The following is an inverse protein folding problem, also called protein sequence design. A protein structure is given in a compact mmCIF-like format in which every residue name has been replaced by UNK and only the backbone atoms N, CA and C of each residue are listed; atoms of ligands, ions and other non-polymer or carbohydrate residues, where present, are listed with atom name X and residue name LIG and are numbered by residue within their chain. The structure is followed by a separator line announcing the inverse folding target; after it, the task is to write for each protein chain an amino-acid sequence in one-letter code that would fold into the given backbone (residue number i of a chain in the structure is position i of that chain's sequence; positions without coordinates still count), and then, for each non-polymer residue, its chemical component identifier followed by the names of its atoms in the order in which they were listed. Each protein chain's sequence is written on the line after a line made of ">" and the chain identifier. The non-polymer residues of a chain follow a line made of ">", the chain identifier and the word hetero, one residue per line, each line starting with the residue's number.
data_IF_915324244453
#
_entry.id   IF_915324244453
#
_cell.length_a   1.000
_cell.length_b   1.000
_cell.length_c   1.000
_cell.angle_alpha   90.00
_cell.angle_beta   90.00
_cell.angle_gamma   90.00
#
_symmetry.space_group_name_H-M   'P 1'
#
loop_
_entity.id
_entity.type
_entity.pdbx_description
1 polymer ?
#
# COMPACT_ATOMS: atom_id res chain seq x y z
N UNK A 1 -18.92 -26.51 -17.94
CA UNK A 1 -18.75 -26.25 -19.32
C UNK A 1 -17.05 -25.97 -19.77
N UNK A 2 -16.80 -26.25 -21.07
CA UNK A 2 -15.30 -25.78 -21.12
C UNK A 2 -15.55 -24.78 -22.21
N UNK A 3 -14.30 -24.20 -21.17
CA UNK A 3 -14.06 -22.77 -21.84
C UNK A 3 -12.32 -23.00 -22.37
N UNK A 4 -11.91 -22.30 -23.58
CA UNK A 4 -10.49 -22.45 -24.12
C UNK A 4 -9.72 -20.71 -24.35
N UNK A 5 -8.75 -20.56 -22.85
CA UNK A 5 -8.40 -19.65 -22.64
C UNK A 5 -7.27 -19.37 -24.22
N UNK A 6 -7.12 -20.35 -25.12
CA UNK A 6 -6.16 -20.49 -26.31
C UNK A 6 -4.85 -20.86 -25.75
N UNK A 7 -3.91 -20.45 -27.23
CA UNK A 7 -2.66 -21.01 -27.19
C UNK A 7 -2.09 -19.63 -26.74
N UNK A 8 -0.51 -19.45 -25.64
CA UNK A 8 -0.35 -18.54 -24.72
C UNK A 8 1.52 -19.05 -25.23
N UNK A 9 1.75 -18.19 -26.03
CA UNK A 9 3.22 -18.42 -26.98
C UNK A 9 4.49 -18.30 -25.60
N UNK A 10 5.12 -18.30 -26.18
CA UNK A 10 6.71 -18.69 -25.35
C UNK A 10 7.14 -16.81 -24.91
N UNK A 11 6.66 -16.17 -25.84
CA UNK A 11 6.95 -14.89 -25.74
C UNK A 11 6.32 -14.25 -24.44
N UNK A 12 4.87 -14.35 -24.53
CA UNK A 12 3.95 -13.98 -23.45
C UNK A 12 3.79 -14.85 -22.32
N UNK A 13 4.43 -16.11 -22.15
CA UNK A 13 5.13 -17.23 -21.03
C UNK A 13 5.89 -16.31 -20.10
N UNK A 14 6.89 -16.05 -21.01
CA UNK A 14 8.08 -15.22 -20.66
C UNK A 14 7.98 -14.30 -19.54
N UNK A 15 7.30 -13.31 -20.27
CA UNK A 15 6.54 -11.54 -19.31
C UNK A 15 6.07 -12.33 -18.42
N UNK A 16 5.13 -12.94 -18.22
CA UNK A 16 3.80 -13.30 -17.71
C UNK A 16 5.25 -13.86 -16.72
N UNK A 17 6.11 -14.88 -16.73
CA UNK A 17 6.82 -15.49 -15.20
C UNK A 17 7.89 -14.42 -14.96
N UNK A 18 8.58 -13.15 -15.81
CA UNK A 18 9.40 -12.50 -15.14
C UNK A 18 8.88 -11.66 -14.05
N UNK A 19 7.23 -11.32 -14.83
CA UNK A 19 6.61 -10.49 -13.69
C UNK A 19 6.28 -11.13 -12.44
N UNK A 20 6.38 -12.47 -12.46
CA UNK A 20 5.84 -13.46 -11.61
C UNK A 20 7.25 -13.94 -10.51
N UNK A 21 8.14 -13.82 -11.02
CA UNK A 21 9.14 -14.40 -10.36
C UNK A 21 9.64 -13.38 -8.84
N UNK A 22 9.23 -11.75 -9.28
CA UNK A 22 9.38 -10.70 -8.63
C UNK A 22 8.88 -11.63 -7.33
N UNK A 23 7.85 -12.16 -6.82
CA UNK A 23 6.64 -12.87 -5.70
C UNK A 23 7.79 -13.83 -5.04
N UNK A 24 8.46 -14.55 -5.78
CA UNK A 24 8.94 -15.07 -5.21
C UNK A 24 10.05 -15.31 -3.93
N UNK A 25 11.05 -14.04 -4.67
CA UNK A 25 12.19 -13.95 -3.84
C UNK A 25 11.71 -13.33 -2.34
N UNK A 26 10.60 -12.38 -2.17
CA UNK A 26 9.90 -11.60 -0.87
C UNK A 26 8.99 -12.74 -0.04
N UNK A 27 8.58 -13.39 -0.34
CA UNK A 27 8.14 -14.85 0.84
C UNK A 27 6.28 -14.30 0.05
N UNK A 28 6.11 -12.82 -0.44
CA UNK A 28 4.29 -12.79 -0.71
C UNK A 28 4.24 -13.68 -1.18
N UNK A 29 3.01 -14.15 -0.26
CA UNK A 29 1.75 -15.10 -0.73
C UNK A 29 0.67 -14.73 -1.88
N UNK A 30 1.11 -14.73 -3.24
CA UNK A 30 0.41 -14.11 -4.43
C UNK A 30 -1.07 -15.56 -4.38
N UNK A 31 -1.88 -15.15 -3.97
CA UNK A 31 -3.54 -15.77 -3.96
C UNK A 31 -3.43 -16.20 -5.45
N UNK A 32 -2.68 -16.09 -6.50
CA UNK A 32 -3.35 -16.68 -7.73
C UNK A 32 -3.18 -15.35 -8.93
N UNK A 33 -2.84 -15.88 -10.39
CA UNK A 33 -3.27 -14.99 -11.47
C UNK A 33 -4.71 -14.87 -12.18
N UNK A 34 -5.03 -13.77 -12.17
CA UNK A 34 -6.27 -13.81 -12.95
C UNK A 34 -6.32 -13.43 -14.48
N UNK A 35 -6.45 -14.61 -15.29
CA UNK A 35 -6.77 -14.23 -16.94
C UNK A 35 -7.97 -13.99 -17.65
N UNK A 36 -8.05 -13.06 -17.87
CA UNK A 36 -9.70 -12.97 -18.82
C UNK A 36 -9.40 -12.24 -20.04
N UNK A 37 -10.32 -11.69 -21.20
CA UNK A 37 -10.40 -10.90 -22.16
C UNK A 37 -10.68 -9.52 -22.24
N UNK A 38 -9.81 -8.71 -22.98
CA UNK A 38 -10.26 -7.32 -22.72
C UNK A 38 -9.76 -6.45 -24.23
N UNK A 39 -10.66 -6.24 -24.64
CA UNK A 39 -10.15 -5.48 -25.94
C UNK A 39 -10.08 -6.65 -27.03
N UNK A 40 -10.55 -7.59 -26.97
CA UNK A 40 -9.87 -9.04 -27.92
C UNK A 40 -8.43 -9.11 -27.68
N UNK A 41 -7.66 -8.93 -26.41
CA UNK A 41 -6.72 -9.91 -25.97
C UNK A 41 -6.96 -10.21 -24.80
N UNK A 42 -6.15 -10.92 -24.33
CA UNK A 42 -5.79 -11.97 -22.99
C UNK A 42 -5.16 -11.10 -22.57
N UNK A 43 -5.63 -10.71 -21.47
CA UNK A 43 -4.95 -9.91 -20.04
C UNK A 43 -4.68 -11.09 -18.69
N UNK A 44 -3.69 -10.58 -18.05
CA UNK A 44 -3.00 -11.52 -17.05
C UNK A 44 -2.86 -10.31 -16.20
N UNK A 45 -3.52 -10.89 -14.70
CA UNK A 45 -3.64 -10.21 -13.47
C UNK A 45 -3.31 -10.49 -12.51
N UNK A 46 -2.04 -9.62 -11.99
CA UNK A 46 -1.26 -9.61 -10.41
C UNK A 46 -1.55 -8.86 -9.61
N UNK A 47 -2.37 -8.89 -8.67
CA UNK A 47 -2.47 -8.25 -7.75
C UNK A 47 -2.14 -7.98 -6.25
N UNK A 48 -1.04 -7.22 -5.30
CA UNK A 48 -0.99 -7.66 -4.04
C UNK A 48 -1.57 -5.96 -3.66
N UNK A 49 -1.20 -6.04 -2.48
CA UNK A 49 -1.76 -4.51 -1.38
C UNK A 49 -0.82 -3.76 -2.18
N UNK A 50 0.26 -3.91 -2.56
CA UNK A 50 1.60 -2.70 -2.66
C UNK A 50 1.22 -2.16 -4.28
N UNK A 51 1.13 -3.01 -5.18
CA UNK A 51 0.97 -3.06 -6.63
C UNK A 51 -0.32 -4.24 -6.96
N UNK A 52 -0.18 -3.70 -8.83
CA UNK A 52 -1.19 -4.25 -9.68
C UNK A 52 -0.28 -4.49 -10.99
N UNK A 53 -0.41 -5.62 -11.48
CA UNK A 53 0.55 -5.92 -12.39
C UNK A 53 -0.39 -6.52 -14.07
N UNK A 54 -0.69 -5.65 -14.94
CA UNK A 54 -1.16 -6.21 -16.08
C UNK A 54 -0.20 -6.91 -17.09
N UNK A 55 -0.40 -7.95 -17.48
CA UNK A 55 0.36 -8.21 -18.79
C UNK A 55 -0.68 -8.55 -20.18
N UNK A 56 -0.30 -8.01 -21.25
CA UNK A 56 -1.03 -7.73 -22.25
C UNK A 56 -0.63 -8.82 -23.02
N UNK A 57 -1.30 -10.04 -23.21
CA UNK A 57 -1.12 -11.31 -24.50
C UNK A 57 -1.65 -10.98 -25.83
N UNK A 58 -1.61 -12.45 -26.53
CA UNK A 58 -2.22 -11.73 -27.93
C UNK A 58 -3.63 -12.15 -28.04
N UNK A 59 -4.13 -11.80 -29.47
CA UNK A 59 -5.25 -11.81 -29.66
C UNK A 59 -6.03 -12.79 -28.62
N UNK A 60 -7.03 -13.03 -28.33
CA UNK A 60 -8.31 -14.31 -27.55
C UNK A 60 -9.75 -13.67 -27.82
N UNK A 61 -10.35 -14.21 -27.53
CA UNK A 61 -12.15 -14.39 -27.52
C UNK A 61 -12.47 -15.64 -26.76
N UNK A 62 -12.37 -15.39 -25.19
CA UNK A 62 -13.22 -16.00 -24.53
C UNK A 62 -14.03 -15.15 -23.36
N UNK A 63 -15.60 -15.75 -22.82
CA UNK A 63 -15.93 -15.02 -21.79
C UNK A 63 -15.51 -15.22 -20.23
N UNK A 64 -15.27 -14.50 -19.42
CA UNK A 64 -15.42 -14.61 -17.80
C UNK A 64 -13.77 -14.21 -17.44
N UNK A 65 -13.65 -13.95 -16.30
CA UNK A 65 -12.50 -14.10 -15.60
C UNK A 65 -11.98 -15.24 -14.79
N UNK A 66 -10.74 -15.56 -15.19
CA UNK A 66 -10.38 -17.31 -13.82
C UNK A 66 -9.42 -17.10 -12.95
N UNK A 67 -9.54 -17.08 -11.85
CA UNK A 67 -8.26 -17.27 -11.36
C UNK A 67 -7.62 -18.45 -11.15
N UNK A 68 -6.38 -18.44 -11.77
CA UNK A 68 -5.46 -19.57 -11.86
C UNK A 68 -4.99 -19.92 -10.62
N UNK A 69 -3.98 -21.04 -10.57
CA UNK A 69 -2.83 -20.95 -9.66
C UNK A 69 -1.45 -20.69 -9.98
N UNK A 70 -0.59 -20.11 -9.64
CA UNK A 70 0.50 -19.24 -10.09
C UNK A 70 1.30 -20.48 -9.92
N UNK A 71 1.38 -21.43 -9.82
CA UNK A 71 1.98 -22.79 -9.88
C UNK A 71 2.01 -23.05 -11.96
N UNK A 72 0.67 -23.31 -12.09
CA UNK A 72 0.78 -23.60 -13.17
C UNK A 72 1.07 -22.69 -13.87
N UNK A 73 1.18 -21.59 -14.23
CA UNK A 73 1.66 -20.74 -15.13
C UNK A 73 3.03 -20.39 -14.52
N UNK A 74 3.71 -20.22 -13.74
CA UNK A 74 5.05 -20.25 -13.53
C UNK A 74 5.72 -21.78 -13.52
N UNK A 75 4.85 -22.94 -13.88
CA UNK A 75 5.77 -24.10 -14.50
C UNK A 75 5.65 -23.77 -16.20
N UNK A 76 4.68 -23.39 -16.50
CA UNK A 76 4.68 -23.23 -18.10
C UNK A 76 5.37 -22.23 -18.35
N UNK A 77 6.08 -21.04 -17.75
CA UNK A 77 6.60 -20.15 -18.04
C UNK A 77 7.90 -20.31 -18.01
N UNK A 78 8.66 -21.66 -17.38
CA UNK A 78 10.05 -21.49 -17.31
C UNK A 78 10.95 -21.87 -18.63
N UNK A 79 11.82 -21.48 -18.36
CA UNK A 79 12.91 -21.02 -19.82
C UNK A 79 12.80 -22.48 -20.74
N UNK A 80 13.04 -23.61 -19.79
CA UNK A 80 12.97 -24.66 -20.62
C UNK A 80 11.83 -25.67 -20.92
N UNK A 81 10.80 -25.50 -20.47
CA UNK A 81 8.94 -25.00 -21.16
C UNK A 81 8.74 -24.43 -22.35
N UNK A 82 9.82 -23.20 -22.67
CA UNK A 82 9.02 -22.32 -23.37
C UNK A 82 9.41 -22.63 -24.63
N UNK A 83 9.69 -23.60 -25.03
CA UNK A 83 10.46 -23.76 -26.67
C UNK A 83 9.11 -23.73 -26.88
N UNK A 84 7.87 -23.69 -26.81
CA UNK A 84 6.54 -23.42 -27.57
C UNK A 84 5.74 -23.25 -27.06
N UNK A 85 4.56 -23.01 -27.60
CA UNK A 85 3.28 -22.43 -27.45
C UNK A 85 2.49 -23.52 -25.92
N UNK A 86 2.17 -22.62 -25.05
CA UNK A 86 0.80 -23.84 -23.83
C UNK A 86 -0.73 -23.50 -23.81
N UNK A 87 -1.33 -24.57 -24.40
CA UNK A 87 -3.10 -24.38 -24.55
C UNK A 87 -3.31 -24.13 -23.35
N UNK A 88 -4.28 -23.21 -22.50
CA UNK A 88 -4.41 -23.56 -21.51
C UNK A 88 -6.13 -23.77 -21.93
N UNK A 89 -6.89 -24.57 -21.24
CA UNK A 89 -8.09 -24.89 -20.81
C UNK A 89 -9.03 -24.54 -19.32
N UNK A 90 -9.43 -24.05 -19.20
CA UNK A 90 -10.52 -23.94 -18.14
C UNK A 90 -12.27 -25.26 -18.08
N UNK A 91 -12.04 -26.00 -17.78
CA UNK A 91 -13.20 -26.72 -17.91
C UNK A 91 -13.81 -27.26 -16.01
N UNK A 92 -14.80 -26.56 -15.85
CA UNK A 92 -15.85 -26.57 -14.30
C UNK A 92 -14.39 -25.92 -13.59
N UNK A 93 -13.94 -26.37 -12.35
CA UNK A 93 -12.91 -25.62 -11.68
C UNK A 93 -11.64 -26.39 -11.76
N UNK A 94 -11.20 -26.37 -12.58
CA UNK A 94 -10.15 -27.02 -13.06
C UNK A 94 -9.55 -26.31 -14.43
N UNK A 95 -8.18 -25.61 -14.24
CA UNK A 95 -7.42 -25.17 -15.44
C UNK A 95 -6.50 -26.43 -15.99
N UNK A 96 -6.56 -26.80 -17.00
CA UNK A 96 -5.54 -27.82 -17.68
C UNK A 96 -4.51 -27.34 -18.69
N UNK A 97 -2.96 -26.54 -18.41
CA UNK A 97 -2.09 -26.76 -19.43
C UNK A 97 -1.24 -27.54 -20.12
N UNK A 98 -1.54 -27.76 -21.06
CA UNK A 98 -0.99 -28.76 -22.12
C UNK A 98 0.04 -27.77 -23.02
N UNK A 99 1.40 -28.52 -23.22
CA UNK A 99 2.69 -28.50 -23.91
C UNK A 99 3.21 -29.52 -24.75
N UNK A 100 4.50 -29.41 -25.56
CA UNK A 100 5.25 -30.59 -25.86
C UNK A 100 5.68 -31.31 -24.62
N UNK A 101 5.67 -30.80 -23.42
CA UNK A 101 6.55 -31.52 -22.34
C UNK A 101 5.46 -32.66 -21.55
N UNK A 102 4.03 -32.13 -21.44
CA UNK A 102 3.17 -32.68 -21.09
C UNK A 102 1.96 -31.88 -20.81
N UNK A 103 0.94 -32.33 -19.96
CA UNK A 103 -0.03 -31.76 -19.70
C UNK A 103 -0.12 -31.45 -17.99
N UNK A 104 -0.19 -30.41 -17.33
CA UNK A 104 -0.65 -30.06 -15.52
C UNK A 104 -1.91 -30.17 -15.54
N UNK A 105 -2.66 -30.21 -14.42
CA UNK A 105 -4.25 -29.94 -14.56
C UNK A 105 -4.08 -29.68 -12.53
N UNK A 106 -5.23 -28.22 -12.22
CA UNK A 106 -5.13 -27.75 -11.14
C UNK A 106 -6.28 -27.11 -11.02
N UNK A 107 -6.60 -27.33 -9.68
CA UNK A 107 -8.25 -26.15 -9.25
C UNK A 107 -7.96 -25.00 -9.82
N UNK A 108 -8.89 -24.32 -10.69
CA UNK A 108 -8.93 -23.00 -10.24
C UNK A 108 -10.36 -22.55 -10.08
N UNK A 109 -10.55 -21.31 -10.03
CA UNK A 109 -12.16 -20.83 -9.98
C UNK A 109 -12.31 -19.82 -11.17
N UNK A 110 -13.37 -19.20 -10.87
CA UNK A 110 -14.42 -18.64 -11.52
C UNK A 110 -14.04 -17.24 -10.84
N UNK A 111 -13.83 -16.01 -11.59
CA UNK A 111 -14.21 -14.48 -10.45
C UNK A 111 -14.79 -13.78 -10.88
N UNK A 112 -15.34 -12.38 -10.63
CA UNK A 112 -15.56 -11.46 -11.47
C UNK A 112 -14.84 -10.66 -12.39
N UNK A 113 -14.93 -10.03 -13.46
CA UNK A 113 -14.14 -9.26 -14.53
C UNK A 113 -13.58 -8.30 -13.73
N UNK A 114 -12.24 -8.46 -13.30
CA UNK A 114 -11.21 -7.47 -12.73
C UNK A 114 -11.46 -6.03 -13.08
N UNK A 115 -11.93 -5.27 -12.24
CA UNK A 115 -12.32 -3.84 -12.19
C UNK A 115 -10.30 -3.16 -12.21
N UNK A 116 -9.50 -2.60 -13.39
CA UNK A 116 -8.26 -2.51 -13.22
C UNK A 116 -8.63 -0.34 -12.74
N UNK A 117 -7.97 -0.22 -11.72
CA UNK A 117 -8.10 1.04 -11.28
C UNK A 117 -7.10 1.87 -12.34
N UNK A 118 -7.65 2.38 -13.46
CA UNK A 118 -7.03 3.15 -14.21
C UNK A 118 -6.70 4.53 -13.35
N UNK A 119 -5.28 4.17 -13.07
CA UNK A 119 -4.96 5.38 -12.36
C UNK A 119 -4.34 7.22 -13.38
N UNK A 120 -5.21 7.68 -12.43
CA UNK A 120 -4.30 9.50 -12.43
C UNK A 120 -5.29 9.75 -13.69
N UNK A 121 -6.43 10.36 -13.54
CA UNK A 121 -7.18 11.32 -14.51
C UNK A 121 -6.86 12.52 -13.71
N UNK A 122 -5.60 13.26 -13.65
CA UNK A 122 -5.72 14.11 -12.48
C UNK A 122 -5.15 15.49 -13.72
N UNK A 123 -5.30 16.42 -13.20
CA UNK A 123 -4.65 18.07 -13.83
C UNK A 123 -3.19 18.21 -13.94
N UNK A 124 -2.84 17.36 -12.69
CA UNK A 124 -1.43 17.61 -12.73
C UNK A 124 -0.64 16.38 -12.78
N UNK A 125 -0.98 15.58 -14.05
CA UNK A 125 0.33 14.66 -14.19
C UNK A 125 1.14 14.71 -15.24
N UNK A 126 2.36 14.27 -13.96
CA UNK A 126 3.37 14.20 -14.53
C UNK A 126 3.75 13.13 -15.32
N UNK A 127 4.38 12.78 -16.87
CA UNK A 127 5.05 11.71 -17.30
C UNK A 127 6.09 12.24 -17.77
N UNK A 128 6.68 10.74 -18.02
CA UNK A 128 7.89 10.76 -19.11
C UNK A 128 7.90 9.55 -19.39
N UNK A 129 8.10 9.29 -21.17
CA UNK A 129 8.03 8.39 -22.08
C UNK A 129 9.42 8.37 -22.38
N UNK A 130 10.21 6.79 -22.41
CA UNK A 130 11.40 6.64 -22.64
C UNK A 130 12.16 5.16 -23.19
N UNK A 131 12.94 4.86 -23.60
CA UNK A 131 12.67 3.71 -24.16
C UNK A 131 13.26 2.94 -22.48
N UNK A 132 12.90 1.22 -22.24
CA UNK A 132 13.25 0.91 -21.42
C UNK A 132 14.32 0.59 -21.09
N UNK A 133 15.41 0.62 -21.88
CA UNK A 133 16.62 0.64 -21.02
C UNK A 133 17.66 2.00 -20.32
N UNK A 134 17.08 2.72 -21.25
CA UNK A 134 17.43 4.39 -20.25
C UNK A 134 16.57 4.74 -19.38
N UNK A 135 15.35 3.86 -19.25
CA UNK A 135 14.42 4.25 -18.02
C UNK A 135 15.62 3.12 -16.74
N UNK A 136 15.54 1.90 -17.29
CA UNK A 136 16.57 1.00 -16.38
C UNK A 136 17.88 1.49 -15.85
N UNK A 137 18.34 2.13 -17.25
CA UNK A 137 19.96 2.80 -16.49
C UNK A 137 20.05 4.01 -15.65
N UNK A 138 18.53 5.13 -15.69
CA UNK A 138 18.55 6.07 -14.57
C UNK A 138 18.31 5.87 -13.45
N UNK A 139 17.16 4.75 -13.29
CA UNK A 139 16.43 4.38 -12.20
C UNK A 139 17.62 3.56 -11.23
N UNK A 140 18.58 3.04 -12.13
CA UNK A 140 19.47 1.91 -10.76
C UNK A 140 20.88 3.01 -10.86
N UNK A 141 21.11 3.85 -11.82
CA UNK A 141 22.46 4.66 -11.60
C UNK A 141 21.99 5.54 -10.61
N UNK A 142 20.46 5.95 -10.40
CA UNK A 142 20.02 7.40 -9.42
C UNK A 142 19.64 6.52 -7.89
N UNK A 143 19.59 5.55 -8.26
CA UNK A 143 18.90 4.75 -6.82
C UNK A 143 19.63 3.43 -6.15
N UNK A 144 21.24 3.39 -6.45
CA UNK A 144 21.87 2.43 -6.16
C UNK A 144 23.38 3.11 -5.83
N UNK A 145 23.70 2.42 -4.66
CA UNK A 145 25.05 2.85 -4.46
C UNK A 145 25.81 3.03 -5.21
N UNK A 146 26.91 4.29 -5.65
CA UNK A 146 28.20 3.53 -5.94
C UNK A 146 28.89 2.62 -5.84
N UNK A 147 29.31 1.59 -6.89
CA UNK A 147 30.26 0.51 -6.20
C UNK A 147 31.26 0.97 -5.64
N UNK A 148 31.89 0.89 -4.44
CA UNK A 148 33.08 0.97 -3.87
C UNK A 148 33.24 -0.09 -4.31
N UNK A 149 34.55 0.21 -4.78
CA UNK A 149 36.05 -1.50 -5.05
C UNK A 149 36.68 -1.34 -4.42
N UNK A 150 36.44 -1.02 -3.10
CA UNK A 150 37.41 -1.28 -1.77
C UNK A 150 36.20 -2.16 -0.99
N UNK A 151 35.85 -2.87 -0.73
CA UNK A 151 35.29 -3.73 -0.20
C UNK A 151 36.29 -4.30 0.68
N UNK A 152 35.96 -4.08 2.07
CA UNK A 152 37.76 -4.14 3.06
C UNK A 152 35.98 -5.79 3.65
N UNK A 153 36.24 -6.43 3.71
CA UNK A 153 35.60 -8.04 4.44
C UNK A 153 35.53 -7.90 6.00
N UNK A 154 34.93 -6.77 6.27
CA UNK A 154 34.32 -6.54 7.66
C UNK A 154 33.08 -6.96 7.28
N UNK A 155 32.50 -8.35 7.33
CA UNK A 155 31.19 -9.02 7.13
C UNK A 155 29.84 -8.34 7.81
N UNK A 156 30.13 -7.18 9.16
CA UNK A 156 29.04 -6.47 9.55
C UNK A 156 28.64 -5.44 9.01
N UNK A 157 29.07 -5.01 7.88
CA UNK A 157 28.33 -3.90 7.07
C UNK A 157 26.76 -4.51 6.24
N UNK A 158 25.86 -4.42 7.43
CA UNK A 158 24.54 -4.21 6.93
C UNK A 158 24.48 -3.59 5.82
N UNK A 159 24.23 -4.04 4.33
CA UNK A 159 24.30 -2.66 3.25
C UNK A 159 22.94 -2.47 3.84
N UNK A 160 23.07 -1.23 4.37
CA UNK A 160 21.78 -0.16 4.29
C UNK A 160 20.91 0.13 2.96
N UNK A 161 20.01 -0.58 2.54
CA UNK A 161 19.53 0.23 1.46
C UNK A 161 18.95 1.87 1.28
N UNK A 162 18.76 2.60 0.88
CA UNK A 162 18.42 3.72 0.51
C UNK A 162 16.77 3.74 1.57
N UNK A 163 16.71 4.67 2.41
CA UNK A 163 15.25 4.65 3.10
C UNK A 163 14.40 5.25 1.91
N UNK A 164 14.52 5.40 0.55
CA UNK A 164 13.55 5.99 -0.22
C UNK A 164 14.39 6.66 -1.93
N UNK A 165 13.92 6.59 -2.57
CA UNK A 165 14.46 7.36 -3.84
C UNK A 165 13.63 8.48 -4.47
N UNK A 166 13.77 9.20 -5.15
CA UNK A 166 13.14 10.72 -5.57
C UNK A 166 13.32 10.49 -6.74
N UNK A 167 11.76 10.29 -7.78
CA UNK A 167 11.74 10.40 -8.93
C UNK A 167 11.26 11.78 -9.50
N UNK A 168 11.72 12.92 -9.87
CA UNK A 168 11.69 13.61 -10.40
C UNK A 168 11.09 14.24 -12.30
N UNK A 169 10.02 14.36 -12.55
CA UNK A 169 9.81 15.14 -13.98
C UNK A 169 9.86 16.46 -14.11
N UNK A 170 10.77 16.53 -15.05
CA UNK A 170 11.03 18.12 -15.08
C UNK A 170 11.74 18.57 -16.46
N UNK A 171 11.69 20.05 -17.14
CA UNK A 171 12.69 19.97 -18.10
C UNK A 171 12.60 19.32 -19.15
N UNK A 172 11.85 18.56 -19.66
CA UNK A 172 12.21 17.41 -20.85
C UNK A 172 12.82 16.16 -20.36
N UNK A 173 13.08 15.82 -18.94
CA UNK A 173 13.87 15.01 -18.31
C UNK A 173 13.22 14.36 -17.20
N UNK A 174 13.63 12.98 -17.07
CA UNK A 174 13.81 12.18 -15.84
C UNK A 174 14.64 12.14 -14.99
N UNK A 175 14.50 12.29 -13.68
CA UNK A 175 15.59 12.45 -12.53
C UNK A 175 15.50 11.72 -11.50
N UNK A 176 16.17 11.17 -11.27
CA UNK A 176 16.11 9.87 -10.39
C UNK A 176 17.74 10.32 -9.02
N UNK A 177 16.88 10.69 -7.83
CA UNK A 177 17.76 10.67 -6.55
C UNK A 177 17.61 9.93 -5.95
N UNK A 178 18.91 9.11 -4.59
CA UNK A 178 18.10 8.57 -3.31
C UNK A 178 19.55 9.16 -2.31
N UNK A 179 18.81 9.13 -1.23
CA UNK A 179 19.89 9.66 0.02
C UNK A 179 20.41 8.15 0.80
N UNK A 180 21.22 7.94 1.14
CA UNK A 180 22.10 7.07 1.83
C UNK A 180 22.37 7.63 3.10
N UNK A 181 21.46 6.91 3.76
CA UNK A 181 22.00 7.16 5.34
C UNK A 181 22.98 6.15 6.06
N UNK A 182 23.94 6.70 6.13
CA UNK A 182 24.90 5.17 6.36
C UNK A 182 26.17 6.08 6.97
N UNK A 183 27.85 5.61 7.68
CA UNK A 183 28.54 6.20 7.89
C UNK A 183 29.05 7.41 7.34
N UNK A 184 28.66 7.41 5.92
CA UNK A 184 28.52 8.21 4.48
C UNK A 184 27.38 8.78 3.72
N UNK A 185 27.06 9.89 4.05
CA UNK A 185 26.18 10.35 3.49
C UNK A 185 25.99 10.82 1.74
N UNK A 186 25.74 9.76 0.86
CA UNK A 186 25.97 9.92 -0.74
C UNK A 186 24.73 9.96 -0.97
N UNK A 187 24.46 11.31 -1.75
CA UNK A 187 23.62 11.94 -2.43
C UNK A 187 23.80 11.03 -4.34
N UNK A 188 23.41 10.21 -4.65
CA UNK A 188 23.03 9.42 -5.92
C UNK A 188 22.23 10.17 -6.73
N UNK A 189 22.66 10.84 -7.80
CA UNK A 189 21.75 11.94 -9.08
C UNK A 189 22.25 10.84 -10.46
N UNK A 190 21.05 10.54 -11.17
CA UNK A 190 20.79 10.36 -12.51
C UNK A 190 19.91 11.12 -13.25
N UNK A 191 20.16 11.56 -14.22
CA UNK A 191 18.98 11.73 -15.53
C UNK A 191 19.15 11.11 -16.82
N UNK A 192 17.98 11.22 -17.36
CA UNK A 192 17.82 10.81 -19.25
C UNK A 192 17.23 12.49 -19.30
N UNK A 193 17.62 12.02 -21.02
CA UNK A 193 15.97 12.65 -21.84
C UNK A 193 14.79 11.88 -22.24
N UNK A 194 13.71 12.60 -21.78
CA UNK A 194 12.63 12.14 -21.60
C UNK A 194 11.62 12.85 -22.66
N UNK A 195 10.55 12.61 -23.05
CA UNK A 195 9.11 12.92 -23.68
C UNK A 195 8.53 13.18 -22.50
N UNK A 196 8.20 14.29 -22.04
CA UNK A 196 7.70 14.84 -20.49
C UNK A 196 6.74 14.92 -20.47
N UNK A 197 5.51 15.15 -20.08
CA UNK A 197 3.91 15.81 -19.85
C UNK A 197 3.78 16.52 -18.47
N UNK A 198 3.88 17.80 -18.36
CA UNK A 198 3.60 18.03 -16.84
C UNK A 198 4.94 18.07 -16.03
N UNK A 199 4.77 18.66 -14.78
CA UNK A 199 6.12 18.30 -13.55
C UNK A 199 5.17 18.02 -12.46
N UNK A 200 6.71 17.14 -11.97
CA UNK A 200 6.79 16.79 -10.69
C UNK A 200 7.59 16.15 -10.14
N UNK A 201 7.49 15.63 -8.83
CA UNK A 201 7.97 14.55 -7.74
C UNK A 201 7.55 13.86 -6.94
N UNK A 202 7.97 12.47 -6.70
CA UNK A 202 7.58 11.57 -6.12
C UNK A 202 8.89 10.80 -5.14
N UNK A 203 8.73 10.62 -4.02
CA UNK A 203 9.16 9.70 -3.22
C UNK A 203 8.62 8.15 -3.24
N UNK A 204 9.45 7.16 -3.28
CA UNK A 204 9.17 5.90 -3.78
C UNK A 204 10.36 5.12 -2.70
N UNK A 205 9.42 3.95 -2.78
CA UNK A 205 10.24 2.94 -1.84
C UNK A 205 11.23 2.08 -2.64
N UNK A 206 12.36 1.54 -1.92
CA UNK A 206 13.23 0.97 -2.21
C UNK A 206 12.68 -0.41 -3.39
N UNK A 207 11.68 -1.16 -3.12
CA UNK A 207 11.18 -2.57 -3.26
C UNK A 207 10.52 -1.91 -4.46
N UNK A 208 10.15 -0.62 -5.02
CA UNK A 208 9.78 -0.49 -6.57
C UNK A 208 10.93 -0.96 -7.31
N UNK A 209 12.17 -1.22 -7.33
CA UNK A 209 13.14 -1.24 -7.54
C UNK A 209 13.14 -2.80 -8.28
N UNK A 210 13.11 -3.79 -7.68
CA UNK A 210 12.61 -4.98 -7.79
C UNK A 210 11.20 -5.21 -9.17
N UNK A 211 10.05 -4.07 -8.71
CA UNK A 211 9.36 -4.21 -9.53
C UNK A 211 9.73 -4.45 -11.40
N UNK A 212 10.39 -2.57 -11.39
CA UNK A 212 11.07 -2.46 -12.30
C UNK A 212 12.07 -3.28 -13.09
N UNK A 213 12.84 -3.90 -12.14
CA UNK A 213 14.33 -5.00 -13.02
C UNK A 213 12.80 -6.15 -13.52
N UNK A 214 12.00 -6.49 -12.85
CA UNK A 214 11.95 -7.47 -13.56
C UNK A 214 10.36 -7.49 -14.35
N UNK A 215 10.03 -6.19 -14.49
CA UNK A 215 8.65 -6.10 -15.32
C UNK A 215 9.09 -5.40 -16.70
N UNK A 216 10.30 -4.20 -16.68
CA UNK A 216 10.88 -3.32 -17.74
C UNK A 216 11.69 -4.29 -18.82
N UNK A 217 10.72 -4.19 -20.09
CA UNK A 217 11.64 -4.28 -21.05
C UNK A 217 12.54 -3.74 -21.46
N UNK A 218 13.95 -3.98 -21.82
CA UNK A 218 14.98 -3.35 -22.63
C UNK A 218 14.31 -2.56 -23.92
N UNK A 219 13.93 -3.17 -24.52
CA UNK A 219 13.98 -2.79 -26.22
C UNK A 219 11.79 -2.42 -25.92
N UNK A 220 11.15 -2.04 -24.87
CA UNK A 220 10.08 -1.78 -25.09
C UNK A 220 10.19 -0.26 -25.02
N UNK A 221 8.95 0.58 -25.42
CA UNK A 221 9.41 1.94 -24.89
C UNK A 221 8.22 2.10 -23.82
N UNK A 222 8.55 2.87 -22.91
CA UNK A 222 7.90 3.15 -21.47
C UNK A 222 7.57 4.51 -21.16
N UNK A 223 6.17 4.42 -20.83
CA UNK A 223 5.81 6.09 -20.12
C UNK A 223 5.45 5.11 -18.17
N UNK A 224 6.24 6.22 -17.94
CA UNK A 224 6.51 6.59 -16.23
C UNK A 224 5.69 7.47 -16.12
N UNK A 225 4.49 7.35 -15.02
CA UNK A 225 3.40 8.63 -14.40
C UNK A 225 3.06 8.62 -13.53
N UNK A 226 2.86 9.56 -12.51
CA UNK A 226 2.49 10.00 -11.43
C UNK A 226 1.13 11.15 -11.14
N UNK A 227 0.86 11.71 -9.78
CA UNK A 227 0.12 12.67 -9.85
C UNK A 227 1.46 13.40 -9.25
N UNK A 228 1.54 14.59 -9.66
CA UNK A 228 2.92 15.44 -9.61
C UNK A 228 2.88 15.83 -7.36
N UNK A 229 1.86 15.84 -7.10
CA UNK A 229 1.49 16.69 -5.58
C UNK A 229 0.24 15.64 -5.18
N UNK A 230 0.14 14.56 -5.43
CA UNK A 230 -1.19 14.06 -4.48
C UNK A 230 -0.87 12.67 -4.38
N UNK A 231 -0.12 12.17 -5.63
CA UNK A 231 -0.05 10.20 -6.06
C UNK A 231 0.26 9.30 -4.50
N UNK A 232 -0.94 8.78 -4.36
CA UNK A 232 0.43 7.66 -4.03
C UNK A 232 0.60 6.45 -4.82
N UNK A 233 0.02 6.78 -6.35
CA UNK A 233 0.71 5.53 -7.16
C UNK A 233 1.58 5.75 -8.36
N UNK A 234 2.44 4.85 -8.19
CA UNK A 234 3.28 5.49 -9.96
C UNK A 234 2.15 4.11 -10.83
N UNK A 235 2.35 4.73 -12.21
CA UNK A 235 2.06 4.16 -13.35
C UNK A 235 2.98 3.54 -13.85
N UNK A 236 3.45 2.47 -14.70
CA UNK A 236 4.39 2.11 -15.19
C UNK A 236 3.41 1.83 -16.55
N UNK A 237 3.77 1.60 -17.82
CA UNK A 237 3.07 1.41 -19.09
C UNK A 237 3.91 0.96 -20.62
N UNK A 238 3.73 0.35 -20.81
CA UNK A 238 4.29 -0.05 -22.09
C UNK A 238 2.45 -0.76 -22.98
N UNK A 239 3.04 -1.03 -24.30
CA UNK A 239 2.12 -1.82 -24.88
C UNK A 239 2.14 -3.37 -24.79
N UNK A 240 2.57 -4.16 -23.84
CA UNK A 240 2.46 -4.98 -22.94
C UNK A 240 2.48 -5.03 -21.83
N UNK A 241 2.86 -4.27 -20.90
CA UNK A 241 2.94 -4.12 -19.87
C UNK A 241 1.67 -2.81 -18.69
N UNK A 242 1.08 -3.20 -18.07
CA UNK A 242 0.29 -1.87 -16.96
C UNK A 242 0.68 -2.18 -15.99
N UNK A 243 1.64 -1.48 -15.16
CA UNK A 243 1.67 -1.58 -13.50
C UNK A 243 1.03 -0.75 -12.45
N UNK A 244 0.64 -0.82 -11.73
CA UNK A 244 0.74 0.46 -10.96
C UNK A 244 1.15 -0.03 -9.60
N UNK A 245 1.89 0.86 -8.31
CA UNK A 245 2.22 0.61 -7.43
C UNK A 245 2.19 1.45 -6.55
N UNK A 246 1.54 1.53 -5.38
CA UNK A 246 1.61 2.71 -4.70
C UNK A 246 2.10 2.14 -3.18
N UNK A 247 3.60 1.77 -4.05
CA UNK A 247 4.87 2.25 -3.03
C UNK A 247 5.56 3.63 -3.00
N UNK A 248 4.39 4.16 -2.71
CA UNK A 248 5.10 5.67 -2.73
C UNK A 248 5.22 6.24 -1.37
N UNK A 249 6.14 7.06 -0.73
CA UNK A 249 6.01 7.56 0.15
C UNK A 249 5.44 8.49 0.71
N UNK A 250 4.83 8.76 1.50
CA UNK A 250 4.14 9.94 1.74
C UNK A 250 5.05 11.20 3.31
N UNK A 251 4.74 12.31 2.81
CA UNK A 251 5.04 13.01 3.95
C UNK A 251 4.07 12.84 5.30
N UNK A 252 4.68 13.05 6.31
CA UNK A 252 3.87 12.99 6.86
C UNK A 252 2.93 14.65 7.38
N UNK A 253 3.59 15.55 6.26
CA UNK A 253 2.72 16.74 6.19
C UNK A 253 1.38 16.38 5.02
N UNK A 254 2.06 15.74 4.04
CA UNK A 254 0.47 15.99 3.14
C UNK A 254 -0.20 14.61 3.46
N UNK A 255 0.33 13.56 4.54
CA UNK A 255 -0.48 12.74 4.69
C UNK A 255 -1.93 13.41 6.24
N UNK A 256 -1.42 14.30 6.43
CA UNK A 256 -2.36 15.18 7.64
C UNK A 256 -2.94 16.00 6.82
N UNK A 257 -2.56 16.45 5.73
CA UNK A 257 -3.70 17.21 4.77
C UNK A 257 -4.86 16.48 4.12
N UNK A 258 -4.24 15.24 4.08
CA UNK A 258 -4.87 13.96 3.25
C UNK A 258 -6.38 14.03 4.18
N UNK A 259 -6.08 13.46 5.57
CA UNK A 259 -6.49 13.18 6.21
C UNK A 259 -7.88 14.39 7.32
N UNK A 260 -7.07 15.21 7.13
CA UNK A 260 -8.22 16.46 7.46
C UNK A 260 -9.11 16.68 5.99
N UNK A 261 -8.74 16.34 4.92
CA UNK A 261 -9.90 16.44 3.78
C UNK A 261 -11.16 15.19 3.94
N UNK A 262 -10.22 14.08 3.83
CA UNK A 262 -11.40 12.95 4.55
C UNK A 262 -11.89 12.96 5.62
N UNK A 263 -11.70 13.67 6.75
CA UNK A 263 -13.13 14.28 8.01
C UNK A 263 -13.55 15.28 7.27
N UNK A 264 -13.37 16.70 6.36
CA UNK A 264 -14.14 17.25 6.14
C UNK A 264 -14.99 16.64 4.68
N UNK A 265 -14.91 16.09 3.99
CA UNK A 265 -15.68 14.99 3.10
C UNK A 265 -16.49 14.31 3.97
N UNK A 266 -16.52 13.80 4.86
CA UNK A 266 -16.90 13.10 5.66
C UNK A 266 -18.21 13.51 7.10
N UNK A 267 -17.73 14.89 6.89
CA UNK A 267 -18.56 15.59 8.03
C UNK A 267 -17.99 15.60 9.00
N UNK A 268 -17.06 14.63 9.72
CA UNK A 268 -16.49 14.80 11.35
C UNK A 268 -16.21 15.97 11.15
N UNK A 269 -16.38 16.61 12.85
CA UNK A 269 -16.36 17.40 13.52
C UNK A 269 -14.59 17.11 14.23
N UNK A 270 -13.71 17.87 13.58
CA UNK A 270 -12.40 17.80 14.03
C UNK A 270 -11.63 19.22 14.50
N UNK A 271 -10.42 18.49 14.98
CA UNK A 271 -9.45 19.66 14.73
C UNK A 271 -8.32 19.23 14.57
N UNK A 272 -7.43 19.86 13.65
CA UNK A 272 -6.49 19.99 13.54
C UNK A 272 -5.37 20.85 13.56
N UNK A 273 -4.84 20.70 14.27
CA UNK A 273 -3.27 21.76 14.42
C UNK A 273 -2.34 21.33 13.64
N UNK A 274 -1.76 22.37 13.10
CA UNK A 274 -0.75 22.69 12.25
C UNK A 274 0.61 21.39 12.77
N UNK A 275 1.06 20.33 12.41
CA UNK A 275 2.11 19.44 12.45
C UNK A 275 2.01 18.82 14.01
N UNK A 276 0.43 18.62 14.39
CA UNK A 276 -0.14 18.16 15.60
C UNK A 276 -0.84 17.07 15.76
N UNK A 277 -1.14 16.37 16.19
CA UNK A 277 -2.27 15.34 16.29
C UNK A 277 -3.66 15.83 15.79
N UNK A 278 -4.21 14.85 15.27
CA UNK A 278 -5.51 15.70 14.57
C UNK A 278 -6.51 14.93 15.38
N UNK A 279 -7.71 16.04 16.14
CA UNK A 279 -8.70 15.13 17.31
C UNK A 279 -9.94 15.40 16.77
N UNK A 280 -10.70 13.93 16.78
CA UNK A 280 -11.81 14.29 16.11
C UNK A 280 -12.83 13.54 16.98
N UNK A 281 -14.17 14.03 16.99
CA UNK A 281 -14.94 14.01 17.87
C UNK A 281 -16.04 13.11 17.37
N UNK A 282 -16.85 11.66 17.80
CA UNK A 282 -17.52 11.04 17.24
C UNK A 282 -18.50 10.50 18.21
N UNK A 283 -19.77 10.46 18.26
CA UNK A 283 -20.36 10.48 19.21
C UNK A 283 -20.18 11.14 20.65
N UNK A 284 -20.28 10.54 21.63
CA UNK A 284 -19.72 10.62 23.00
C UNK A 284 -18.09 10.61 22.93
N UNK A 285 -17.20 9.86 21.72
CA UNK A 285 -15.90 9.95 21.80
C UNK A 285 -14.86 10.39 21.15
N UNK A 286 -14.28 10.71 21.69
CA UNK A 286 -13.31 11.43 21.20
C UNK A 286 -11.54 11.04 20.79
N UNK A 287 -11.61 10.55 19.75
CA UNK A 287 -10.27 9.98 18.84
C UNK A 287 -9.14 11.06 18.29
N UNK A 288 -7.87 10.61 18.82
CA UNK A 288 -6.88 11.30 18.40
C UNK A 288 -6.26 10.07 17.11
N UNK A 289 -5.98 11.06 16.32
CA UNK A 289 -5.57 10.63 15.25
C UNK A 289 -4.17 10.82 14.96
N UNK A 290 -2.76 10.71 15.24
CA UNK A 290 -1.13 10.42 15.28
C UNK A 290 -0.30 9.98 13.95
N UNK A 291 0.11 11.03 13.56
CA UNK A 291 1.14 10.39 12.39
C UNK A 291 2.03 10.58 12.90
N UNK A 292 2.66 8.85 12.58
CA UNK A 292 3.95 8.30 13.10
C UNK A 292 4.99 8.02 11.72
N UNK A 293 6.15 8.47 12.28
CA UNK A 293 7.17 8.49 11.63
C UNK A 293 7.63 7.43 11.78
N UNK A 294 7.64 5.73 10.98
CA UNK A 294 8.20 4.85 11.89
C UNK A 294 10.09 5.22 11.96
N UNK A 295 10.51 5.16 12.90
CA UNK A 295 11.76 4.80 13.27
C UNK A 295 13.14 4.43 12.18
N UNK A 296 13.68 5.63 11.56
CA UNK A 296 14.58 4.66 10.60
C UNK A 296 13.65 4.43 9.22
N UNK A 297 12.23 4.32 9.06
CA UNK A 297 11.68 4.13 7.66
C UNK A 297 10.79 5.48 7.41
N UNK A 298 10.81 5.76 5.94
CA UNK A 298 9.70 6.93 5.89
C UNK A 298 7.94 6.42 5.78
N UNK A 299 7.70 4.97 6.15
CA UNK A 299 6.56 4.38 6.09
C UNK A 299 6.07 5.23 7.07
N UNK A 300 5.11 6.31 6.83
CA UNK A 300 4.49 7.13 7.65
C UNK A 300 2.59 6.25 8.34
N UNK A 301 2.27 6.23 8.90
CA UNK A 301 1.48 5.31 10.07
C UNK A 301 0.57 6.29 10.38
N UNK A 302 -0.91 6.24 10.31
CA UNK A 302 -2.01 7.13 11.00
C UNK A 302 -2.31 5.99 12.45
N UNK A 303 -1.77 6.16 13.47
CA UNK A 303 -2.81 5.87 14.54
C UNK A 303 -4.10 6.33 14.87
N UNK A 304 -5.23 5.58 14.94
CA UNK A 304 -6.45 6.09 15.74
C UNK A 304 -6.60 5.56 16.84
N UNK A 305 -6.03 6.73 18.36
CA UNK A 305 -6.58 6.04 19.43
C UNK A 305 -7.34 7.14 19.97
N UNK A 306 -7.83 6.02 21.36
CA UNK A 306 -9.13 6.80 22.33
C UNK A 306 -8.92 6.45 23.63
N UNK A 307 -9.36 6.75 24.75
CA UNK A 307 -9.61 6.53 26.13
C UNK A 307 -10.47 5.87 26.35
N UNK A 308 -9.97 4.81 26.75
CA UNK A 308 -11.25 3.82 27.14
C UNK A 308 -12.51 4.25 28.66
N UNK A 309 -11.00 4.22 29.68
CA UNK A 309 -11.25 4.13 30.74
C UNK A 309 -10.03 5.16 31.29
N UNK A 310 -10.19 6.44 32.26
CA UNK A 310 -9.35 7.38 33.24
C UNK A 310 -9.80 6.22 34.43
N UNK A 311 -8.58 7.17 35.08
CA UNK A 311 -8.04 6.51 36.73
C UNK A 311 -8.09 5.38 36.63
N UNK A 312 -7.70 4.12 36.14
CA UNK A 312 -8.01 2.52 36.45
C UNK A 312 -6.78 2.40 37.00
N UNK A 313 -7.15 1.36 37.74
CA UNK A 313 -6.23 1.01 39.21
C UNK A 313 -5.41 -0.17 38.33
N UNK A 314 -4.45 -0.34 38.24
CA UNK A 314 -3.49 -0.93 37.77
C UNK A 314 -3.52 -2.66 38.60
N UNK A 315 -4.45 -3.54 37.81
CA UNK A 315 -4.62 -4.60 38.59
C UNK A 315 -4.29 -5.72 38.12
N UNK A 316 -3.98 -6.90 38.41
CA UNK A 316 -3.45 -8.83 37.73
C UNK A 316 -5.05 -8.83 36.67
N UNK A 317 -6.15 -8.37 37.26
CA UNK A 317 -7.51 -8.37 36.89
C UNK A 317 -7.62 -7.91 35.61
N UNK A 318 -7.59 -6.26 35.91
CA UNK A 318 -7.31 -5.33 34.34
C UNK A 318 -6.40 -5.71 33.22
N UNK A 319 -4.62 -6.65 33.45
CA UNK A 319 -4.35 -6.59 33.13
C UNK A 319 -5.10 -8.20 31.60
N UNK A 320 -5.34 -8.55 32.40
CA UNK A 320 -6.18 -10.14 32.00
C UNK A 320 -6.78 -10.01 30.80
N UNK A 321 -8.09 -8.36 31.60
CA UNK A 321 -8.83 -8.41 30.42
C UNK A 321 -8.51 -7.80 29.21
N UNK A 322 -7.37 -6.78 29.08
CA UNK A 322 -6.50 -6.28 28.15
C UNK A 322 -5.65 -7.11 27.67
N UNK A 323 -5.18 -8.43 27.76
CA UNK A 323 -5.03 -9.37 27.27
C UNK A 323 -5.37 -10.30 26.48
N UNK A 324 -6.67 -10.32 27.03
CA UNK A 324 -7.65 -11.47 26.29
C UNK A 324 -8.59 -10.56 25.11
N UNK A 325 -8.52 -9.21 25.20
CA UNK A 325 -9.00 -8.41 24.03
C UNK A 325 -7.96 -8.57 23.19
N UNK A 326 -7.25 -8.38 23.25
CA UNK A 326 -6.08 -8.73 22.32
C UNK A 326 -5.49 -9.04 21.80
N UNK A 327 -5.89 -11.05 22.42
CA UNK A 327 -6.00 -12.14 22.01
C UNK A 327 -6.85 -12.51 20.87
N UNK A 328 -8.09 -12.10 21.46
CA UNK A 328 -9.27 -12.06 20.45
C UNK A 328 -9.66 -10.79 20.00
N UNK A 329 -9.01 -9.88 19.60
CA UNK A 329 -9.26 -8.96 18.67
C UNK A 329 -8.15 -8.87 17.46
N UNK A 330 -9.05 -8.94 16.57
CA UNK A 330 -8.20 -8.82 15.23
C UNK A 330 -7.28 -7.67 14.64
N UNK A 331 -8.23 -6.69 14.91
CA UNK A 331 -8.42 -5.19 14.36
C UNK A 331 -7.74 -4.07 15.18
N UNK A 332 -8.34 -3.94 16.39
CA UNK A 332 -7.71 -2.97 17.82
C UNK A 332 -6.77 -3.61 18.68
N UNK A 333 -6.36 -2.78 18.94
CA UNK A 333 -5.34 -2.98 20.68
C UNK A 333 -5.92 -2.31 21.69
N UNK A 334 -5.56 -2.87 22.89
CA UNK A 334 -5.66 -2.39 23.81
C UNK A 334 -4.26 -2.09 24.52
N UNK A 335 -4.25 -0.80 25.89
CA UNK A 335 -3.11 -1.00 26.37
C UNK A 335 -3.03 -0.31 28.04
N UNK A 336 -2.57 -0.28 28.93
CA UNK A 336 -2.65 0.34 30.08
C UNK A 336 -1.00 1.24 30.09
N UNK A 337 -2.10 2.85 30.10
CA UNK A 337 -0.90 4.08 30.67
C UNK A 337 -1.12 4.88 31.13
N UNK A 338 -0.17 5.00 32.51
CA UNK A 338 -0.69 6.17 33.80
C UNK A 338 -1.93 6.19 33.92
N UNK A 339 -2.46 5.29 34.14
CA UNK A 339 -4.15 5.26 34.63
C UNK A 339 -5.02 5.51 33.88
N UNK A 340 -4.42 4.91 32.56
CA UNK A 340 -5.34 5.13 31.66
C UNK A 340 -5.79 3.91 31.06
N UNK A 341 -6.49 3.44 30.44
CA UNK A 341 -6.39 2.35 29.21
C UNK A 341 -6.95 2.81 27.88
N UNK A 342 -6.34 2.78 27.27
CA UNK A 342 -6.09 3.55 25.66
C UNK A 342 -6.89 2.12 24.91
N UNK A 343 -7.37 2.83 23.42
CA UNK A 343 -7.54 2.00 22.62
C UNK A 343 -7.36 1.97 20.98
N UNK A 344 -6.32 1.65 20.59
CA UNK A 344 -6.01 2.10 19.13
C UNK A 344 -6.14 1.03 17.99
N UNK A 345 -6.55 1.28 16.65
CA UNK A 345 -6.06 0.95 15.49
C UNK A 345 -4.88 1.84 14.64
N UNK A 346 -3.77 0.68 13.93
CA UNK A 346 -3.23 1.50 13.04
C UNK A 346 -4.21 1.47 11.44
N UNK A 347 -3.45 2.69 10.78
CA UNK A 347 -3.72 2.76 9.15
C UNK A 347 -2.52 2.76 8.34
N UNK A 348 -2.65 2.20 7.71
CA UNK A 348 -1.36 2.25 6.34
C UNK A 348 -2.38 3.50 5.59
N UNK A 349 -1.52 4.66 4.78
CA UNK A 349 -1.80 5.50 4.53
C UNK A 349 -2.23 5.03 2.81
N UNK A 350 -1.83 3.86 1.88
CA UNK A 350 -2.85 3.11 1.20
C UNK A 350 -4.48 2.92 1.56
N UNK A 351 -4.59 2.66 2.90
CA UNK A 351 -5.36 2.78 3.26
C UNK A 351 -6.60 3.31 4.12
N UNK A 352 -6.49 4.91 3.68
CA UNK A 352 -7.09 5.50 4.37
C UNK A 352 -8.49 5.50 2.96
N UNK A 353 -9.09 5.17 2.84
CA UNK A 353 -10.18 5.09 1.67
C UNK A 353 -11.10 4.71 2.86
N UNK A 354 -10.71 4.05 4.24
CA UNK A 354 -11.56 3.18 5.19
C UNK A 354 -11.37 3.81 6.35
N UNK A 355 -10.51 5.29 6.23
CA UNK A 355 -10.99 6.10 7.15
C UNK A 355 -11.64 6.22 8.41
N UNK A 356 -12.74 6.95 7.52
CA UNK A 356 -14.38 6.94 8.61
C UNK A 356 -14.57 5.79 8.79
N UNK A 357 -15.14 5.08 8.24
CA UNK A 357 -15.56 3.47 8.67
C UNK A 357 -14.69 3.22 10.10
N UNK A 358 -13.51 3.30 9.91
CA UNK A 358 -12.34 2.96 11.22
C UNK A 358 -12.74 4.04 11.84
N UNK A 359 -12.76 5.16 12.03
CA UNK A 359 -12.93 5.91 13.31
C UNK A 359 -14.50 5.78 13.61
N UNK A 360 -15.59 5.39 13.07
CA UNK A 360 -17.00 4.91 13.90
C UNK A 360 -16.78 3.23 14.48
N UNK A 361 -15.94 2.54 13.97
CA UNK A 361 -15.77 1.20 14.37
C UNK A 361 -15.01 1.02 15.70
N UNK A 362 -14.07 2.45 15.83
CA UNK A 362 -13.38 2.36 16.74
C UNK A 362 -13.99 3.37 18.32
N UNK A 363 -15.18 4.18 17.89
CA UNK A 363 -15.81 4.80 18.50
C UNK A 363 -17.00 3.73 19.27
N UNK A 364 -17.44 2.91 18.58
CA UNK A 364 -18.44 1.74 18.79
C UNK A 364 -17.78 1.33 19.89
N UNK A 365 -16.33 0.51 19.87
CA UNK A 365 -16.04 -0.53 20.07
C UNK A 365 -14.83 0.43 21.62
N UNK A 366 -14.73 1.74 21.62
CA UNK A 366 -14.42 2.10 22.66
C UNK A 366 -16.09 2.10 23.68
N UNK A 367 -16.88 2.71 23.21
CA UNK A 367 -17.82 2.49 23.53
C UNK A 367 -18.95 1.51 24.85
N UNK A 368 -18.36 0.29 23.85
CA UNK A 368 -18.93 -1.25 24.42
C UNK A 368 -17.64 -1.51 25.45
N UNK A 369 -16.42 -1.75 25.02
CA UNK A 369 -15.25 -1.58 26.20
C UNK A 369 -15.69 -0.90 27.33
N UNK A 370 -16.12 0.62 27.41
CA UNK A 370 -15.66 1.18 28.70
C UNK A 370 -16.95 0.36 29.55
N UNK A 371 -18.43 -0.72 29.09
CA UNK A 371 -18.89 -1.01 30.30
C UNK A 371 -18.23 -1.86 31.02
N UNK A 372 -17.16 -2.82 30.31
CA UNK A 372 -16.51 -3.37 30.30
C UNK A 372 -15.21 -2.99 31.60
N UNK A 373 -14.50 -2.23 31.48
CA UNK A 373 -13.63 -1.69 31.89
C UNK A 373 -13.82 -0.67 33.00
N UNK A 374 -15.15 0.01 33.14
CA UNK A 374 -15.80 0.86 34.47
C UNK A 374 -15.09 0.13 35.19
N UNK A 375 -15.31 -0.97 36.00
CA UNK A 375 -15.27 -1.66 37.30
C UNK A 375 -13.79 -1.45 37.75
N UNK A 376 -13.02 -1.50 36.99
CA UNK A 376 -11.52 -0.80 37.76
C UNK A 376 -11.21 0.65 37.44
N UNK A 377 -12.11 1.59 37.12
CA UNK A 377 -12.18 2.63 37.13
C UNK A 377 -11.94 2.82 38.81
N UNK A 378 -11.25 3.94 39.26
CA UNK A 378 -11.00 4.34 40.69
C UNK A 378 -12.44 4.94 41.03
N UNK A 379 -12.92 4.53 41.97
CA UNK A 379 -14.22 5.85 42.26
C UNK A 379 -13.53 7.25 42.51
N UNK A 380 -13.95 7.98 41.89
CA UNK A 380 -14.07 9.18 41.73
C UNK A 380 -14.37 9.75 43.37
N UNK A 381 -13.16 9.90 44.18
CA UNK A 381 -13.43 10.53 45.49
C UNK A 381 -14.17 11.69 45.76
N UNK A 382 -14.78 12.32 44.72
CA UNK A 382 -15.09 13.66 44.76
C UNK A 382 -16.20 13.91 45.57
N UNK A 383 -16.72 14.06 46.54
CA UNK A 383 -18.13 14.45 46.96
C UNK A 383 -19.02 14.88 46.39
N UNK A 384 -20.27 14.65 45.91
CA UNK A 384 -21.19 15.25 45.41
C UNK A 384 -21.10 17.07 45.67
N UNK A 385 -20.94 17.82 44.70
CA UNK A 385 -21.02 19.28 44.65
C UNK A 385 -22.34 19.75 45.05
N UNK A 386 -22.58 19.79 45.99
CA UNK A 386 -23.69 20.44 46.51
C UNK A 386 -24.38 21.82 45.16
N UNK A 387 -25.70 20.87 44.84
CA UNK A 387 -26.95 21.63 43.61
C UNK A 387 -26.69 23.32 44.04
N UNK A 388 -26.15 24.01 43.23
CA UNK A 388 -26.23 25.55 43.49
C UNK A 388 -27.40 26.03 42.74
N UNK A 389 -28.39 26.36 42.98
CA UNK A 389 -29.41 26.82 42.38
C UNK A 389 -29.25 27.56 41.53
N UNK A 390 -29.82 26.90 39.86
CA UNK A 390 -29.43 27.68 39.04
C UNK A 390 -30.15 29.29 38.86
N UNK A 391 -29.41 30.14 38.63
CA UNK A 391 -29.43 31.49 37.71
C UNK A 391 -29.47 31.20 36.92
N UNK A 392 -30.46 31.12 35.63
CA UNK A 392 -30.40 31.93 34.54
C UNK A 392 -30.20 32.57 33.91
N UNK A 393 -28.73 33.05 33.27
CA UNK A 393 -28.03 33.63 32.64
C UNK A 393 -27.41 33.04 31.41
N UNK A 394 -28.02 34.10 30.03
CA UNK A 394 -27.85 33.27 28.52
C UNK A 394 -26.15 33.16 28.51
N UNK A 395 -25.44 32.22 27.79
CA UNK A 395 -24.20 31.57 27.91
C UNK A 395 -23.87 33.02 26.58
N UNK A 396 -22.58 33.53 27.09
CA UNK A 396 -21.75 33.71 26.24
C UNK A 396 -20.51 32.91 25.18
N UNK A 397 -20.88 32.62 24.25
CA UNK A 397 -19.97 31.45 24.11
C UNK A 397 -18.52 31.43 23.93
N UNK A 398 -18.02 31.15 24.28
CA UNK A 398 -16.59 30.72 24.85
C UNK A 398 -16.22 29.85 23.67
N UNK A 399 -14.71 30.03 22.86
CA UNK A 399 -14.54 28.73 22.00
C UNK A 399 -13.60 27.77 23.73
N UNK A 400 -14.00 26.77 23.46
CA UNK A 400 -13.35 25.38 24.42
C UNK A 400 -11.96 24.61 23.77
N UNK A 401 -11.46 24.93 24.94
CA UNK A 401 -9.79 24.09 24.31
C UNK A 401 -9.74 23.07 24.53
N UNK A 402 -9.62 22.08 23.93
CA UNK A 402 -9.83 20.80 24.05
C UNK A 402 -8.13 20.22 24.42
N UNK A 403 -8.52 19.70 25.95
CA UNK A 403 -7.08 18.83 26.67
C UNK A 403 -7.07 17.51 26.01
#
# INVERSE_FOLDING_TARGET
>A
MTTNIGLVDSTELRHIFESLMMFRSEGVNVPGITVYCEGGRRKWLVTTKEFTIVVTGDAADFAGAYKLPLTIVANAGRPRAAAGAVAFTVCDDLVTATSSYGTQTLPCSTTAMPTIRRAIAGRNRASAQLGGKELLYTIFSGANPPFETNMTDDEDDERTNPDHFLLRIADGRLHVSSDWSGARLYEMRAHTTAHTTGAGQIKVDPDMLNIIYNCVDEDATWTLSFDGNESLDIVLESDTHYIVSSMVIVSAAKLHERVVKILEREKFEHHAPAGGPIGVRHDDVVISLDLFQRDGSDASLVRLSTVVTRNANESSELLREINAHNQNGLVTRLWFDRGSVHLAIDVLPDNLVGLAQRIRMLATEAGRLRGVLDPFAAESSMPPTPRARRRQTKPKVQPEVWD
#
